data_IF_450079352025
#
_entry.id   IF_450079352025
#
_cell.length_a   1.000
_cell.length_b   1.000
_cell.length_c   1.000
_cell.angle_alpha   90.00
_cell.angle_beta   90.00
_cell.angle_gamma   90.00
#
_symmetry.space_group_name_H-M   'P 1'
#
loop_
_entity.id
_entity.type
_entity.pdbx_description
1 polymer ?
#
# COMPACT_ATOMS: atom_id res chain seq x y z
N UNK A 1 10.78 -30.90 -11.49
CA UNK A 1 9.98 -29.92 -12.38
C UNK A 1 9.97 -28.40 -11.26
N UNK A 2 10.54 -27.59 -11.75
CA UNK A 2 11.01 -26.42 -11.33
C UNK A 2 9.75 -25.86 -12.16
N UNK A 3 8.77 -25.24 -11.84
CA UNK A 3 7.23 -24.14 -12.55
C UNK A 3 8.05 -22.70 -12.88
N UNK A 4 8.61 -22.70 -14.17
CA UNK A 4 8.49 -21.17 -14.40
C UNK A 4 7.15 -20.26 -13.53
N UNK A 5 7.75 -19.43 -12.43
CA UNK A 5 7.34 -18.05 -12.28
C UNK A 5 7.25 -17.26 -13.46
N UNK A 6 6.48 -17.01 -14.48
CA UNK A 6 6.86 -16.39 -15.77
C UNK A 6 6.91 -14.66 -15.56
N UNK A 7 8.10 -14.75 -16.17
CA UNK A 7 8.31 -13.10 -16.05
C UNK A 7 7.59 -12.85 -17.46
N UNK A 8 6.60 -11.86 -17.01
CA UNK A 8 5.28 -11.44 -18.00
C UNK A 8 5.70 -10.03 -18.43
N UNK A 9 6.35 -10.08 -19.86
CA UNK A 9 6.28 -8.72 -21.08
C UNK A 9 5.70 -8.38 -20.98
N UNK A 10 5.00 -7.04 -20.37
CA UNK A 10 3.67 -6.58 -21.26
C UNK A 10 4.61 -5.00 -22.25
N UNK A 11 3.70 -5.11 -23.04
CA UNK A 11 4.01 -4.00 -23.76
C UNK A 11 3.16 -2.96 -23.37
N UNK A 12 3.75 -1.45 -22.60
CA UNK A 12 2.71 -0.58 -22.82
C UNK A 12 3.49 0.41 -23.90
N UNK A 13 2.10 1.17 -24.14
CA UNK A 13 2.07 2.15 -25.04
C UNK A 13 2.23 3.58 -24.76
N UNK A 14 3.32 4.27 -25.36
CA UNK A 14 4.05 5.47 -25.04
C UNK A 14 4.44 5.89 -23.69
N UNK A 15 5.95 6.51 -24.08
CA UNK A 15 6.63 7.11 -23.37
C UNK A 15 7.50 7.87 -24.05
N UNK A 16 7.08 8.77 -23.98
CA UNK A 16 8.22 10.11 -24.92
C UNK A 16 9.12 9.67 -25.59
N UNK A 17 9.15 8.57 -27.25
CA UNK A 17 10.09 8.28 -27.69
C UNK A 17 10.97 7.27 -27.28
N UNK A 18 10.58 6.69 -26.23
CA UNK A 18 11.17 5.25 -25.88
C UNK A 18 10.65 3.93 -26.50
N UNK A 19 11.35 3.54 -27.23
CA UNK A 19 11.08 2.27 -28.24
C UNK A 19 10.82 0.72 -27.58
N UNK A 20 11.10 1.17 -26.39
CA UNK A 20 10.74 -0.04 -25.52
C UNK A 20 10.99 -0.14 -24.12
N UNK A 21 10.23 -0.07 -22.68
CA UNK A 21 10.55 0.51 -21.29
C UNK A 21 10.43 -1.13 -20.91
N UNK A 22 11.93 -2.06 -20.70
CA UNK A 22 11.46 -3.11 -19.87
C UNK A 22 11.45 -2.48 -18.34
N UNK A 23 10.33 -3.21 -17.24
CA UNK A 23 9.85 -2.38 -16.12
C UNK A 23 9.89 -4.20 -15.68
N UNK A 24 10.25 -4.58 -14.14
CA UNK A 24 9.45 -5.76 -13.60
C UNK A 24 8.70 -5.49 -12.52
N UNK A 25 7.30 -5.94 -13.12
CA UNK A 25 6.33 -5.84 -12.12
C UNK A 25 6.14 -6.64 -11.12
N UNK A 26 6.24 -6.47 -10.17
CA UNK A 26 5.74 -7.72 -9.11
C UNK A 26 4.24 -7.94 -8.90
N UNK A 27 3.83 -9.04 -8.79
CA UNK A 27 2.69 -9.42 -9.35
C UNK A 27 1.96 -9.41 -7.70
N UNK A 28 1.12 -8.55 -7.54
CA UNK A 28 0.69 -8.08 -6.32
C UNK A 28 0.11 -9.55 -5.35
N UNK A 29 0.73 -9.74 -4.29
CA UNK A 29 0.64 -10.90 -3.75
C UNK A 29 -0.86 -11.11 -2.32
N UNK A 30 -1.51 -10.31 -3.24
CA UNK A 30 -2.95 -10.13 -1.95
C UNK A 30 -4.13 -10.41 -3.15
N UNK A 31 -4.73 -11.64 -2.98
CA UNK A 31 -5.46 -12.68 -3.98
C UNK A 31 -7.15 -11.68 -4.01
N UNK A 32 -7.13 -10.91 -3.09
CA UNK A 32 -8.67 -9.96 -3.74
C UNK A 32 -8.06 -8.89 -4.01
N UNK A 33 -6.68 -8.12 -4.87
CA UNK A 33 -6.12 -7.23 -5.73
C UNK A 33 -6.21 -7.80 -6.67
N UNK A 34 -5.87 -8.84 -7.32
CA UNK A 34 -6.02 -9.37 -8.36
C UNK A 34 -7.38 -9.79 -8.93
N UNK A 35 -8.75 -10.07 -7.82
CA UNK A 35 -9.91 -10.98 -8.37
C UNK A 35 -10.60 -9.37 -9.20
N UNK A 36 -10.45 -9.34 -10.80
CA UNK A 36 -11.31 -8.47 -11.15
C UNK A 36 -12.57 -8.01 -10.95
N UNK A 37 -13.69 -9.54 -10.10
CA UNK A 37 -14.86 -9.19 -9.75
C UNK A 37 -14.99 -8.39 -8.59
N UNK A 38 -13.99 -8.22 -7.59
CA UNK A 38 -14.11 -7.45 -6.48
C UNK A 38 -14.38 -5.92 -6.74
N UNK A 39 -15.47 -5.75 -6.00
CA UNK A 39 -15.36 -3.78 -6.34
C UNK A 39 -14.21 -2.64 -5.81
N UNK A 40 -13.58 -2.16 -6.11
CA UNK A 40 -13.06 -1.15 -5.79
C UNK A 40 -12.63 -0.78 -4.32
N UNK A 41 -14.50 -0.70 -3.31
CA UNK A 41 -14.39 -0.34 -2.05
C UNK A 41 -14.14 -1.65 -1.23
N UNK A 42 -14.37 -2.84 -1.93
CA UNK A 42 -13.83 -4.23 -0.89
C UNK A 42 -11.97 -4.47 -1.29
N UNK A 43 -11.86 -3.92 -2.64
CA UNK A 43 -9.97 -3.78 -2.20
C UNK A 43 -9.44 -3.03 -1.16
N UNK A 44 -10.11 -1.77 -1.27
CA UNK A 44 -9.99 -0.60 -0.65
C UNK A 44 -9.66 -0.87 1.10
N UNK A 45 -11.06 -1.42 1.22
CA UNK A 45 -11.21 -2.46 3.16
C UNK A 45 -9.94 -3.41 3.44
N UNK A 46 -9.51 -4.32 2.45
CA UNK A 46 -8.98 -5.09 2.79
C UNK A 46 -7.40 -4.70 2.75
N UNK A 47 -7.24 -3.55 1.92
CA UNK A 47 -5.45 -2.90 1.46
C UNK A 47 -5.85 -1.94 3.19
N UNK A 48 -6.28 -1.31 3.43
CA UNK A 48 -6.58 -0.45 4.43
C UNK A 48 -6.75 -1.62 6.15
N UNK A 49 -7.24 -2.84 5.60
CA UNK A 49 -7.04 -3.36 7.16
C UNK A 49 -5.25 -4.10 7.16
N UNK A 50 -4.41 -4.61 6.38
CA UNK A 50 -3.49 -5.06 6.01
C UNK A 50 -2.35 -3.83 6.40
N UNK A 51 -2.80 -2.71 5.84
CA UNK A 51 -2.19 -1.27 6.52
C UNK A 51 -2.02 -1.13 7.61
N UNK A 52 -2.83 -0.92 8.19
CA UNK A 52 -3.21 -1.01 9.93
C UNK A 52 -2.44 -2.37 10.54
N UNK A 53 -2.74 -3.47 9.89
CA UNK A 53 -2.28 -4.35 10.64
C UNK A 53 -0.43 -4.69 10.66
N UNK A 54 -0.09 -4.01 9.47
CA UNK A 54 1.61 -3.68 9.78
C UNK A 54 2.00 -2.94 10.59
N UNK A 55 1.37 -2.21 11.19
CA UNK A 55 1.80 -0.89 11.86
C UNK A 55 1.76 -2.11 13.00
N UNK A 56 3.58 -2.42 13.62
CA UNK A 56 4.03 -2.59 14.85
C UNK A 56 5.35 -2.19 15.34
N UNK A 57 5.71 -2.65 16.26
CA UNK A 57 7.34 -1.19 16.88
C UNK A 57 8.04 -1.87 15.85
N UNK A 58 8.49 -2.39 15.28
CA UNK A 58 9.71 -2.49 14.56
C UNK A 58 9.19 -2.03 13.05
N UNK A 59 8.23 -1.84 12.71
CA UNK A 59 7.65 -1.28 11.18
C UNK A 59 7.50 0.32 11.11
N UNK A 60 7.11 0.75 12.66
CA UNK A 60 6.68 1.71 12.95
C UNK A 60 7.71 2.28 13.49
N UNK A 61 8.96 2.38 14.19
CA UNK A 61 10.18 2.74 14.00
C UNK A 61 11.19 3.04 12.98
N UNK A 62 10.83 1.68 11.87
CA UNK A 62 11.88 1.63 10.82
C UNK A 62 11.32 2.72 9.64
N UNK A 63 9.41 3.15 9.99
CA UNK A 63 9.01 3.77 8.78
C UNK A 63 8.96 2.62 7.77
N UNK A 64 8.16 1.62 7.83
CA UNK A 64 8.03 0.36 6.77
C UNK A 64 6.60 0.09 7.43
N UNK A 65 5.93 0.21 7.86
CA UNK A 65 4.26 -0.08 7.49
C UNK A 65 3.62 0.50 6.46
N UNK A 66 2.48 -0.22 6.37
CA UNK A 66 1.62 0.10 4.75
C UNK A 66 1.35 1.32 4.93
N UNK A 67 0.98 1.67 6.01
CA UNK A 67 0.69 3.54 6.19
C UNK A 67 1.62 3.92 5.48
N UNK A 68 2.74 4.39 5.85
CA UNK A 68 4.15 4.64 5.82
C UNK A 68 4.50 4.69 3.91
N UNK A 69 4.42 3.59 3.82
CA UNK A 69 4.11 2.94 2.03
C UNK A 69 3.45 4.03 1.48
N UNK A 70 1.96 4.11 1.79
CA UNK A 70 1.15 4.59 1.10
C UNK A 70 1.58 6.37 0.73
N UNK A 71 2.14 7.18 2.05
CA UNK A 71 1.98 8.21 2.42
C UNK A 71 3.49 8.36 1.20
N UNK A 72 4.25 7.32 0.97
CA UNK A 72 5.43 7.77 0.18
C UNK A 72 5.32 7.41 -1.60
N UNK A 73 4.43 6.48 -1.45
CA UNK A 73 3.95 6.66 -2.95
C UNK A 73 2.57 7.88 -3.22
N UNK A 74 1.82 8.45 -2.53
CA UNK A 74 1.55 9.66 -2.93
C UNK A 74 2.22 10.92 -3.21
N UNK A 75 3.30 11.13 -2.35
CA UNK A 75 4.55 12.07 -2.40
C UNK A 75 5.18 11.47 -3.56
N UNK A 76 5.47 10.64 -4.11
CA UNK A 76 5.99 10.52 -5.24
C UNK A 76 5.15 10.27 -6.61
N UNK A 77 3.81 10.83 -6.48
CA UNK A 77 2.86 11.18 -7.50
C UNK A 77 2.56 9.68 -7.80
N UNK A 78 2.43 8.70 -7.26
CA UNK A 78 1.72 7.37 -7.66
C UNK A 78 0.55 7.83 -7.60
N UNK A 79 -0.58 7.54 -8.27
CA UNK A 79 -2.23 7.10 -8.99
C UNK A 79 -2.35 6.47 -9.35
N UNK A 80 -3.71 5.56 -8.58
CA UNK A 80 -4.61 4.77 -9.13
C UNK A 80 -5.84 4.58 -8.40
N UNK A 81 -6.51 3.74 -9.00
CA UNK A 81 -8.38 4.05 -8.80
C UNK A 81 -8.46 3.24 -7.57
N UNK A 82 -7.45 2.74 -6.90
CA UNK A 82 -7.28 2.71 -5.24
C UNK A 82 -7.33 3.44 -4.54
N UNK A 83 -6.61 4.32 -4.56
CA UNK A 83 -5.87 5.73 -3.52
C UNK A 83 -6.89 6.51 -3.08
N UNK A 84 -7.50 7.19 -3.78
CA UNK A 84 -9.04 8.00 -2.65
C UNK A 84 -9.63 6.70 -1.49
N UNK A 85 -10.22 5.81 -2.45
CA UNK A 85 -11.39 4.84 -1.55
C UNK A 85 -10.28 3.91 -0.31
N UNK A 86 -9.04 4.00 -1.01
CA UNK A 86 -7.90 3.11 0.41
C UNK A 86 -8.09 4.38 1.63
N UNK A 87 -7.51 5.28 0.70
CA UNK A 87 -7.10 6.48 1.95
C UNK A 87 -8.22 6.93 2.59
N UNK A 88 -9.40 6.83 1.99
CA UNK A 88 -10.96 6.93 3.18
C UNK A 88 -11.02 6.07 4.26
N UNK A 89 -10.50 4.64 3.54
CA UNK A 89 -10.61 3.48 4.73
C UNK A 89 -9.65 3.69 6.02
N UNK A 90 -8.17 3.93 5.34
CA UNK A 90 -7.64 4.11 6.62
C UNK A 90 -8.17 5.32 7.09
N UNK A 91 -8.05 6.27 7.06
CA UNK A 91 -8.56 7.88 7.98
C UNK A 91 -10.54 6.99 8.99
N UNK A 92 -10.90 6.58 8.74
CA UNK A 92 -12.42 6.20 8.59
C UNK A 92 -11.75 4.73 10.06
N UNK A 93 -11.00 3.94 9.70
CA UNK A 93 -10.82 2.52 10.79
C UNK A 93 -9.88 3.42 12.26
N UNK A 94 -8.94 4.78 11.50
CA UNK A 94 -8.39 5.26 12.25
C UNK A 94 -8.91 6.41 13.29
N UNK A 95 -9.97 6.40 13.72
CA UNK A 95 -11.05 6.92 14.20
C UNK A 95 -11.33 8.58 13.94
N UNK A 96 -11.64 8.31 12.62
CA UNK A 96 -11.40 9.93 11.73
C UNK A 96 -10.69 10.72 11.83
N UNK A 97 -9.30 10.17 11.32
CA UNK A 97 -8.17 11.11 11.49
C UNK A 97 -8.29 12.16 10.26
N UNK A 98 -7.54 13.29 9.94
CA UNK A 98 -7.74 14.42 9.30
C UNK A 98 -6.47 14.31 7.88
N UNK A 99 -5.69 13.40 8.12
CA UNK A 99 -4.90 12.93 7.11
C UNK A 99 -3.65 11.37 7.61
N UNK A 100 -3.22 10.95 6.46
CA UNK A 100 -2.89 10.00 6.74
C UNK A 100 -1.37 9.50 8.29
N UNK A 101 -0.61 10.50 8.09
CA UNK A 101 -0.04 10.98 9.61
C UNK A 101 -0.11 10.65 10.57
N UNK A 102 -2.00 11.68 10.89
CA UNK A 102 -2.48 11.33 11.85
C UNK A 102 -2.54 9.97 12.02
N UNK A 103 -3.33 9.25 11.15
CA UNK A 103 -3.92 7.96 11.62
C UNK A 103 -2.81 6.97 11.77
N UNK A 104 -1.58 7.00 11.11
CA UNK A 104 -0.60 6.40 11.38
C UNK A 104 -0.12 6.47 12.73
N UNK A 105 -0.27 7.71 13.78
CA UNK A 105 -0.03 7.56 14.93
C UNK A 105 -0.99 7.40 15.49
N UNK A 106 -2.38 7.48 15.89
CA UNK A 106 -3.45 7.18 15.94
C UNK A 106 -3.50 5.04 16.34
N UNK A 107 -3.18 4.33 15.45
CA UNK A 107 -2.79 3.58 15.17
C UNK A 107 -1.76 2.60 15.97
N UNK A 108 -0.94 3.53 16.03
CA UNK A 108 0.13 3.53 17.15
C UNK A 108 0.12 2.99 18.19
N UNK A 109 -0.65 3.94 18.63
CA UNK A 109 -1.02 4.41 20.07
C UNK A 109 -2.32 3.54 20.24
N UNK A 110 -3.31 2.93 19.33
CA UNK A 110 -4.07 2.10 19.78
C UNK A 110 -3.34 0.87 20.34
N UNK A 111 -2.43 0.67 19.33
CA UNK A 111 -1.42 -0.73 19.37
C UNK A 111 -0.46 -0.90 20.44
N UNK A 112 -0.79 0.57 21.40
CA UNK A 112 0.84 0.28 22.54
C UNK A 112 2.06 0.50 21.98
N UNK A 113 2.43 1.12 20.94
CA UNK A 113 3.10 1.09 20.22
C UNK A 113 4.65 2.63 20.60
N UNK A 114 5.01 2.70 21.58
CA UNK A 114 5.96 3.46 21.99
C UNK A 114 6.86 3.67 21.12
N UNK A 115 7.82 4.46 20.96
CA UNK A 115 8.54 5.36 20.11
C UNK A 115 9.78 5.08 21.05
N UNK A 116 10.22 3.85 21.41
CA UNK A 116 11.48 3.27 21.99
C UNK A 116 11.83 3.00 20.61
N UNK A 117 12.71 3.99 19.96
CA UNK A 117 13.71 3.38 18.75
C UNK A 117 15.14 3.40 19.52
N UNK A 118 15.24 2.29 19.68
CA UNK A 118 16.54 1.60 19.83
C UNK A 118 17.20 2.08 18.47
N UNK A 119 17.92 3.52 18.26
CA UNK A 119 18.98 3.22 17.01
C UNK A 119 20.20 3.09 18.10
#
# INVERSE_FOLDING_TARGET
>A
KHENLGLEIESLVDFENVEKVFYTAFEPNIDIIKNPKTSPDEKAKELAYLAIESVNQDTFCMQRDGIRSLIEDIAAGVQTPLCEPFIREILNRASGSIDLNEARLRVAKQKEIYPECHL
#
